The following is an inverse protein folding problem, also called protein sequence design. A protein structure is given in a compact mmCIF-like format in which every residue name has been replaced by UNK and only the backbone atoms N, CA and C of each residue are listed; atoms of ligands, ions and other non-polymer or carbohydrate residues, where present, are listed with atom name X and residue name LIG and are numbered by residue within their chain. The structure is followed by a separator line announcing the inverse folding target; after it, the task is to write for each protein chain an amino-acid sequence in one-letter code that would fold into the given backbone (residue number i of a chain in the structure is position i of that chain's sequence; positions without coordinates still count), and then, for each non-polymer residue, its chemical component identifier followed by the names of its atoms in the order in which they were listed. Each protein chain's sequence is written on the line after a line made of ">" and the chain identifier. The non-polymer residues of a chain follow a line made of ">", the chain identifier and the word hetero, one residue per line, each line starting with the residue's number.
data_IF_677675730529
#
_entry.id   IF_677675730529
#
_cell.length_a   1.000
_cell.length_b   1.000
_cell.length_c   1.000
_cell.angle_alpha   90.00
_cell.angle_beta   90.00
_cell.angle_gamma   90.00
#
_symmetry.space_group_name_H-M   'P 1'
#
loop_
_entity.id
_entity.type
_entity.pdbx_description
1 polymer ?
#
# COMPACT_ATOMS: atom_id res chain seq x y z
N UNK A 1 -25.97 -19.87 -1.86
CA UNK A 1 -25.35 -19.35 -3.07
C UNK A 1 -24.65 -17.91 -3.11
N UNK A 2 -23.59 -17.95 -2.42
CA UNK A 2 -23.52 -16.18 -2.71
C UNK A 2 -23.36 -15.88 -3.96
N UNK A 3 -24.22 -14.99 -4.71
CA UNK A 3 -24.37 -14.62 -5.90
C UNK A 3 -23.15 -13.53 -6.13
N UNK A 4 -22.18 -13.64 -6.76
CA UNK A 4 -21.33 -12.82 -7.13
C UNK A 4 -21.55 -11.39 -7.86
N UNK A 5 -21.70 -10.44 -6.36
CA UNK A 5 -21.75 -9.32 -6.50
C UNK A 5 -21.00 -8.38 -7.43
N UNK A 6 -20.88 -8.13 -8.79
CA UNK A 6 -19.92 -6.85 -9.39
C UNK A 6 -19.94 -5.68 -8.76
N UNK A 7 -18.68 -5.42 -8.11
CA UNK A 7 -18.63 -3.97 -7.38
C UNK A 7 -17.89 -2.67 -8.38
N UNK A 8 -18.15 -1.43 -8.54
CA UNK A 8 -17.17 -0.78 -9.47
C UNK A 8 -16.06 -0.41 -8.69
N UNK A 9 -14.80 -0.41 -9.04
CA UNK A 9 -13.52 0.15 -8.62
C UNK A 9 -13.44 1.51 -7.84
N UNK A 10 -14.33 2.28 -9.00
CA UNK A 10 -14.82 3.68 -8.18
C UNK A 10 -15.51 3.70 -7.06
N UNK A 11 -16.34 3.14 -6.62
CA UNK A 11 -17.22 3.06 -5.53
C UNK A 11 -15.99 2.36 -4.24
N UNK A 12 -15.24 1.93 -4.75
CA UNK A 12 -13.98 1.55 -3.57
C UNK A 12 -12.82 2.85 -3.00
N UNK A 13 -12.61 3.68 -4.19
CA UNK A 13 -12.00 4.54 -4.39
C UNK A 13 -11.99 5.72 -3.06
N UNK A 14 -13.01 5.83 -1.96
CA UNK A 14 -12.43 6.22 -0.74
C UNK A 14 -11.90 5.66 0.09
N UNK A 15 -11.48 4.31 0.15
CA UNK A 15 -11.58 3.63 1.05
C UNK A 15 -9.68 3.07 0.40
N UNK A 16 -9.72 3.39 -0.76
CA UNK A 16 -8.23 2.75 -1.05
C UNK A 16 -7.10 4.13 -1.85
N UNK A 17 -7.58 5.31 -1.97
CA UNK A 17 -6.83 6.69 -2.47
C UNK A 17 -5.98 7.17 -0.82
N UNK A 18 -4.77 7.56 -1.39
CA UNK A 18 -4.46 8.07 -0.30
C UNK A 18 -4.03 9.81 -0.54
N UNK A 19 -4.73 10.62 0.56
CA UNK A 19 -6.01 11.60 1.01
C UNK A 19 -4.33 12.38 0.22
N UNK A 20 -3.06 12.14 0.79
CA UNK A 20 -1.97 13.05 0.26
C UNK A 20 -1.74 13.41 -1.30
N UNK A 21 -1.70 12.58 -2.13
CA UNK A 21 -1.50 12.00 -3.68
C UNK A 21 -2.56 12.16 -4.69
N UNK A 22 -3.51 11.76 -3.83
CA UNK A 22 -4.38 11.45 -4.62
C UNK A 22 -4.67 10.32 -5.50
N UNK A 23 -3.72 9.50 -5.22
CA UNK A 23 -3.86 8.17 -5.84
C UNK A 23 -3.57 7.21 -5.30
N UNK A 24 -3.90 5.84 -6.07
CA UNK A 24 -4.21 4.73 -5.01
C UNK A 24 -2.73 4.43 -3.64
N UNK A 25 -3.40 3.79 -2.89
CA UNK A 25 -2.30 3.93 -1.77
C UNK A 25 -0.78 2.34 -2.47
N UNK A 26 0.17 3.25 -2.00
CA UNK A 26 1.44 2.32 -2.02
C UNK A 26 2.57 2.00 -0.88
N UNK A 27 2.64 1.08 -0.99
CA UNK A 27 3.05 0.88 0.68
C UNK A 27 2.58 1.70 1.68
N UNK A 28 0.81 0.67 1.40
CA UNK A 28 0.35 1.21 2.63
C UNK A 28 0.57 1.28 4.82
N UNK A 29 0.76 2.66 4.76
CA UNK A 29 1.44 3.18 5.60
C UNK A 29 0.05 3.50 6.91
N UNK A 30 -0.15 3.07 7.84
CA UNK A 30 -1.56 3.21 8.51
C UNK A 30 -0.65 4.38 9.79
N UNK A 31 -1.46 5.32 10.40
CA UNK A 31 -1.58 5.82 11.55
C UNK A 31 -2.02 5.16 12.21
N UNK A 32 -1.00 4.99 13.74
CA UNK A 32 -1.72 4.15 14.92
C UNK A 32 -2.74 4.74 15.66
N UNK A 33 -2.74 5.83 15.65
CA UNK A 33 -3.72 6.43 16.80
C UNK A 33 -5.23 6.95 16.28
N UNK A 34 -5.10 7.13 15.21
CA UNK A 34 -6.85 7.05 14.22
C UNK A 34 -6.59 6.12 13.43
N UNK A 35 -6.23 4.83 12.86
CA UNK A 35 -6.35 4.51 11.56
C UNK A 35 -6.14 4.80 9.99
N UNK A 36 -6.00 6.26 10.18
CA UNK A 36 -5.82 6.76 8.42
C UNK A 36 -4.86 6.32 7.98
N UNK A 37 -5.01 6.00 7.01
CA UNK A 37 -3.54 5.00 5.89
C UNK A 37 -3.09 5.95 4.49
N UNK A 38 -1.90 6.12 4.54
CA UNK A 38 -0.79 6.84 3.23
C UNK A 38 -0.47 5.80 2.21
N UNK A 39 0.19 6.49 1.47
CA UNK A 39 1.68 5.88 1.57
C UNK A 39 2.45 5.80 1.75
N UNK A 40 3.62 5.15 1.70
CA UNK A 40 4.70 5.28 2.71
C UNK A 40 5.81 6.59 2.32
N UNK A 41 5.71 6.54 1.26
CA UNK A 41 6.54 8.51 0.91
C UNK A 41 5.70 9.65 1.35
N UNK A 42 4.92 9.14 0.73
CA UNK A 42 3.95 10.63 1.63
C UNK A 42 4.11 10.87 2.79
N UNK A 43 3.32 9.95 3.60
CA UNK A 43 2.94 10.34 5.23
C UNK A 43 4.67 10.55 5.66
N UNK A 44 5.76 9.94 5.67
CA UNK A 44 6.82 10.15 5.61
C UNK A 44 7.43 11.40 5.74
N UNK A 45 7.23 12.07 4.27
CA UNK A 45 7.53 13.48 3.65
C UNK A 45 6.61 14.64 4.57
N UNK A 46 5.42 14.01 4.69
CA UNK A 46 4.86 14.83 5.25
C UNK A 46 5.33 15.07 7.07
N UNK A 47 5.70 14.33 7.84
CA UNK A 47 5.96 13.95 9.11
C UNK A 47 7.47 14.36 9.20
N UNK A 48 7.89 15.22 8.33
CA UNK A 48 9.29 15.63 8.50
C UNK A 48 8.92 17.38 8.87
N UNK A 49 7.91 18.24 8.55
CA UNK A 49 7.53 19.06 8.91
C UNK A 49 5.72 19.06 9.98
N UNK A 50 5.39 18.10 10.12
CA UNK A 50 3.81 17.89 10.91
C UNK A 50 3.96 17.15 12.02
N UNK A 51 3.22 16.36 12.69
CA UNK A 51 3.40 15.99 14.08
C UNK A 51 1.97 15.06 14.03
N UNK A 52 0.74 15.89 13.15
CA UNK A 52 -0.48 15.48 13.11
C UNK A 52 -0.76 15.13 11.97
N UNK A 53 -2.28 13.95 11.96
CA UNK A 53 -2.82 13.59 11.18
C UNK A 53 -3.26 14.30 10.06
N UNK A 54 -2.90 14.12 8.93
CA UNK A 54 -3.49 14.81 7.77
C UNK A 54 -4.43 14.98 7.23
N UNK A 55 -5.65 14.24 8.46
CA UNK A 55 -7.07 13.51 7.90
C UNK A 55 -7.97 14.87 8.98
N UNK A 56 -7.50 14.15 10.17
CA UNK A 56 -8.20 14.27 11.25
C UNK A 56 -7.62 15.24 12.08
N UNK A 57 -6.59 15.72 12.04
CA UNK A 57 -5.70 16.65 12.78
C UNK A 57 -4.94 15.79 14.12
N UNK A 58 -5.54 15.09 14.31
CA UNK A 58 -5.10 13.87 15.75
C UNK A 58 -3.61 14.07 15.64
N UNK A 59 -3.04 14.27 17.15
CA UNK A 59 -1.43 14.13 17.17
C UNK A 59 -1.12 12.80 16.93
N UNK A 60 -0.03 12.34 16.31
CA UNK A 60 0.38 11.27 15.54
C UNK A 60 1.10 10.64 16.96
N UNK A 61 2.24 11.45 17.14
CA UNK A 61 3.11 11.16 18.42
C UNK A 61 3.96 13.14 18.85
N UNK A 62 3.98 12.93 20.36
CA UNK A 62 4.42 14.35 20.83
C UNK A 62 5.88 14.85 20.42
N UNK A 63 6.83 13.72 19.81
CA UNK A 63 8.24 14.35 19.33
C UNK A 63 8.17 13.75 18.23
N UNK A 64 8.33 12.60 18.40
CA UNK A 64 8.51 11.32 17.08
C UNK A 64 7.42 10.56 16.21
N UNK A 65 7.31 11.43 15.33
CA UNK A 65 6.05 10.49 14.50
C UNK A 65 6.21 9.57 14.28
N UNK A 66 7.66 9.47 13.39
CA UNK A 66 7.44 8.34 12.71
C UNK A 66 7.33 6.97 13.27
N UNK A 67 7.47 7.16 15.04
CA UNK A 67 7.17 5.67 15.83
C UNK A 67 5.62 5.28 16.19
N UNK A 68 4.48 5.86 15.58
CA UNK A 68 3.59 5.89 15.27
C UNK A 68 2.58 5.23 14.04
N UNK A 69 3.52 5.29 13.00
CA UNK A 69 3.05 5.14 12.14
C UNK A 69 3.35 3.39 11.30
N UNK A 70 2.63 2.66 10.88
CA UNK A 70 3.33 0.77 10.87
C UNK A 70 2.88 0.54 9.51
N UNK A 71 3.24 -0.23 8.29
CA UNK A 71 3.22 -0.67 7.06
C UNK A 71 2.01 -1.09 7.40
N UNK A 72 0.99 -1.18 6.18
CA UNK A 72 -0.41 -2.05 6.83
C UNK A 72 -0.24 -3.13 5.37
N UNK A 73 0.16 -3.97 5.70
CA UNK A 73 0.33 -5.53 4.05
C UNK A 73 -1.44 -5.76 4.34
N UNK A 74 -1.98 -5.81 4.93
CA UNK A 74 -3.22 -6.49 4.37
C UNK A 74 -4.27 -5.44 3.62
N UNK A 75 -3.47 -3.83 4.08
CA UNK A 75 -4.28 -3.04 3.04
C UNK A 75 -4.00 -2.94 2.39
N UNK A 76 -2.31 -3.09 1.95
CA UNK A 76 -1.79 -2.79 0.49
C UNK A 76 -2.38 -3.88 -0.42
N UNK A 77 -2.51 -5.56 0.09
CA UNK A 77 -3.04 -6.52 -0.29
C UNK A 77 -3.99 -6.64 -1.09
N UNK A 78 -5.06 -5.75 -0.55
CA UNK A 78 -6.34 -5.81 -0.72
C UNK A 78 -6.50 -4.50 -1.95
N UNK A 79 -5.72 -3.53 -1.99
CA UNK A 79 -5.56 -2.47 -2.59
C UNK A 79 -5.25 -3.13 -4.03
N UNK A 80 -4.03 -3.87 -4.01
CA UNK A 80 -3.60 -4.87 -5.45
C UNK A 80 -4.40 -5.75 -5.71
N UNK A 81 -5.00 -6.70 -4.63
CA UNK A 81 -6.32 -7.12 -5.56
C UNK A 81 -7.48 -6.36 -5.89
N UNK A 82 -7.65 -5.62 -5.57
CA UNK A 82 -8.83 -4.91 -5.58
C UNK A 82 -8.88 -4.01 -7.10
N UNK A 83 -7.59 -3.30 -7.97
CA UNK A 83 -7.62 -2.55 -8.64
C UNK A 83 -6.33 -3.24 -9.95
N UNK A 84 -7.28 -3.75 -10.71
CA UNK A 84 -6.70 -4.45 -12.24
C UNK A 84 -5.31 -3.40 -12.60
N UNK A 85 -4.14 -3.81 -12.67
CA UNK A 85 -3.19 -3.36 -13.54
C UNK A 85 -2.20 -3.06 -12.06
N UNK A 86 -2.87 -2.45 -11.20
CA UNK A 86 -1.83 -1.60 -10.22
C UNK A 86 -0.79 -1.92 -9.45
N UNK A 87 -0.79 -3.53 -9.20
CA UNK A 87 0.76 -3.91 -9.32
C UNK A 87 1.22 -4.25 -9.75
N UNK A 88 1.23 -4.67 -11.07
CA UNK A 88 2.12 -4.98 -12.26
C UNK A 88 2.92 -3.24 -12.74
N UNK A 89 1.78 -2.26 -12.87
CA UNK A 89 2.19 -0.80 -13.17
C UNK A 89 3.46 -0.62 -11.90
N UNK A 90 3.42 -0.77 -10.78
CA UNK A 90 3.49 -0.51 -9.87
C UNK A 90 5.43 -1.24 -9.52
N UNK A 91 5.17 -2.20 -10.02
CA UNK A 91 6.70 -3.04 -10.18
C UNK A 91 7.31 -2.83 -11.41
N UNK A 92 6.78 -2.45 -13.02
CA UNK A 92 7.03 -2.04 -14.07
C UNK A 92 8.06 -1.14 -13.63
N UNK A 93 7.47 0.44 -12.95
CA UNK A 93 8.14 1.78 -13.10
C UNK A 93 9.11 1.33 -11.64
N UNK A 94 9.06 0.56 -10.99
CA UNK A 94 10.33 0.70 -10.23
C UNK A 94 11.51 -0.13 -10.46
N UNK A 95 10.84 -1.09 -11.97
CA UNK A 95 12.61 -1.96 -12.41
C UNK A 95 12.81 -0.61 -13.58
N UNK A 96 11.73 -0.04 -14.46
CA UNK A 96 12.58 1.06 -15.08
C UNK A 96 13.36 2.21 -14.52
N UNK A 97 12.92 2.65 -13.23
CA UNK A 97 13.50 3.18 -12.44
C UNK A 97 15.08 3.07 -12.20
N UNK A 98 15.32 1.72 -11.98
CA UNK A 98 16.02 0.97 -11.18
C UNK A 98 17.03 0.54 -12.76
N UNK A 99 16.39 0.40 -13.64
CA UNK A 99 17.61 0.06 -14.58
C UNK A 99 18.11 0.93 -14.91
N UNK A 100 18.13 2.46 -14.84
CA UNK A 100 19.08 3.28 -14.97
C UNK A 100 20.05 3.56 -14.30
N UNK A 101 19.83 2.68 -12.55
CA UNK A 101 21.03 3.16 -11.46
C UNK A 101 22.25 1.88 -11.98
N UNK A 102 23.51 2.37 -11.24
CA UNK A 102 24.55 0.88 -11.10
C UNK A 102 24.05 0.40 -10.46
N UNK A 103 24.81 -1.40 -10.14
CA UNK A 103 23.90 -2.62 -9.78
C UNK A 103 25.05 -1.78 -8.25
N UNK A 104 25.66 -1.36 -8.03
CA UNK A 104 26.58 -0.97 -6.65
C UNK A 104 24.63 -0.55 -5.60
N UNK A 105 23.99 0.06 -6.40
CA UNK A 105 23.03 0.97 -5.24
C UNK A 105 21.46 -0.41 -5.56
N UNK A 106 21.80 -1.54 -6.14
CA UNK A 106 21.19 -2.46 -6.06
C UNK A 106 21.10 -3.05 -4.97
N UNK A 107 22.57 -3.84 -4.47
CA UNK A 107 22.89 -4.78 -3.71
C UNK A 107 21.97 -4.71 -2.69
N UNK A 108 21.07 -3.38 -1.73
CA UNK A 108 20.68 -3.62 -0.44
C UNK A 108 18.93 -3.59 -1.11
N UNK A 109 18.52 -3.48 -2.36
CA UNK A 109 16.97 -3.38 -2.38
C UNK A 109 16.67 -4.92 -2.28
N UNK A 110 15.17 -5.24 -1.81
CA UNK A 110 14.76 -6.63 -1.65
C UNK A 110 14.01 -6.95 -3.21
N UNK A 111 13.36 -7.73 -3.53
CA UNK A 111 13.05 -8.00 -4.77
C UNK A 111 11.64 -7.34 -4.87
N UNK A 112 11.43 -6.92 -4.28
CA UNK A 112 9.90 -5.84 -4.18
C UNK A 112 10.21 -4.37 -4.48
N UNK A 113 11.67 -3.77 -3.61
CA UNK A 113 11.62 -2.72 -4.29
C UNK A 113 12.34 -2.79 -5.56
N UNK A 114 12.93 -3.54 -6.04
CA UNK A 114 13.68 -3.63 -7.40
C UNK A 114 12.74 -4.23 -8.55
N UNK A 115 11.15 -4.18 -8.12
CA UNK A 115 10.41 -4.55 -8.75
C UNK A 115 9.61 -6.17 -9.77
N UNK A 116 10.97 -6.99 -8.91
CA UNK A 116 10.77 -8.57 -9.44
C UNK A 116 9.97 -9.04 -8.53
N UNK A 117 9.01 -8.67 -7.66
CA UNK A 117 8.42 -9.49 -6.80
C UNK A 117 6.90 -9.62 -7.69
N UNK A 118 6.12 -10.94 -6.89
CA UNK A 118 5.11 -11.41 -7.39
C UNK A 118 3.76 -11.57 -6.26
N UNK A 119 2.50 -11.02 -7.03
CA UNK A 119 1.68 -11.25 -6.03
C UNK A 119 1.33 -12.73 -4.98
N UNK A 120 1.77 -13.56 -5.46
CA UNK A 120 1.63 -15.16 -5.29
C UNK A 120 1.98 -15.61 -4.15
N UNK A 121 3.24 -14.82 -4.08
CA UNK A 121 3.93 -15.55 -2.94
C UNK A 121 3.85 -15.43 -1.17
N UNK A 122 3.01 -14.40 -1.33
CA UNK A 122 2.66 -13.93 0.58
C UNK A 122 1.58 -14.87 1.65
N UNK A 123 0.98 -15.81 0.65
CA UNK A 123 0.16 -17.02 1.10
C UNK A 123 0.89 -18.06 2.02
N UNK A 124 1.03 -17.75 3.22
CA UNK A 124 1.32 -18.56 4.29
C UNK A 124 -0.14 -19.22 4.40
N UNK A 125 -0.73 -19.89 4.68
CA UNK A 125 -1.64 -20.23 5.24
C UNK A 125 -1.93 -20.69 6.85
N UNK A 126 -2.12 -19.50 7.93
CA UNK A 126 -2.54 -19.90 9.30
C UNK A 126 -4.33 -19.55 9.37
N UNK A 127 -4.46 -20.84 10.48
CA UNK A 127 -5.47 -21.36 10.43
C UNK A 127 -7.15 -20.69 11.02
N UNK A 128 -6.68 -19.05 10.68
CA UNK A 128 -7.79 -18.62 11.04
C UNK A 128 -8.78 -17.33 9.72
N UNK A 129 -8.36 -17.56 8.56
CA UNK A 129 -8.43 -16.76 7.58
C UNK A 129 -9.93 -16.35 6.63
N UNK A 130 -10.86 -15.60 6.85
CA UNK A 130 -11.59 -15.62 5.72
C UNK A 130 -11.12 -14.97 4.52
N UNK A 131 -10.97 -16.15 3.74
CA UNK A 131 -10.35 -16.04 2.19
C UNK A 131 -11.27 -15.19 1.29
N UNK A 132 -11.05 -14.25 0.91
CA UNK A 132 -11.15 -13.28 -0.30
C UNK A 132 -10.80 -14.00 -1.99
N UNK A 133 -11.75 -14.71 -2.47
CA UNK A 133 -10.77 -15.77 -3.32
C UNK A 133 -12.14 -14.42 -4.90
N UNK A 134 -10.96 -13.17 -5.49
CA UNK A 134 -11.77 -12.74 -6.58
C UNK A 134 -11.55 -13.76 -7.69
N UNK A 135 -12.81 -14.28 -8.22
CA UNK A 135 -13.18 -14.65 -9.43
C UNK A 135 -13.29 -14.00 -10.28
N UNK A 136 -11.98 -13.20 -11.28
CA UNK A 136 -12.51 -12.63 -12.53
C UNK A 136 -13.19 -13.29 -13.49
N UNK A 137 -14.22 -13.02 -13.98
CA UNK A 137 -15.07 -13.70 -14.82
C UNK A 137 -14.65 -12.70 -16.27
N UNK A 138 -14.30 -13.73 -17.00
CA UNK A 138 -13.74 -12.72 -18.58
C UNK A 138 -15.02 -12.96 -19.15
#
# INVERSE_FOLDING_TARGET
>A
MYGSKRVAVRDLNPHILCALCGGYLIQATTVIECLHSFCRSCIVNFLETSKVCPICDAQIHKTRPLLNIRPDQTLQSLVYKLVPGLFQDEMRKRREFHATLPESDLEDLSLEERGEASLEKEFKPGDDHVSLVLQLAF
#
